data_IF_567484145271
#
_entry.id   IF_567484145271
#
_cell.length_a   1.000
_cell.length_b   1.000
_cell.length_c   1.000
_cell.angle_alpha   90.00
_cell.angle_beta   90.00
_cell.angle_gamma   90.00
#
_symmetry.space_group_name_H-M   'P 1'
#
loop_
_entity.id
_entity.type
_entity.pdbx_description
1 polymer ?
#
# COMPACT_ATOMS: atom_id res chain seq x y z
N UNK A 1 -10.49 -9.28 -1.81
CA UNK A 1 -8.81 -8.47 -1.66
C UNK A 1 -8.56 -8.81 -3.43
N UNK A 2 -8.81 -9.97 -3.95
CA UNK A 2 -8.47 -10.72 -5.19
C UNK A 2 -9.00 -9.85 -6.58
N UNK A 3 -10.45 -9.28 -6.21
CA UNK A 3 -10.86 -8.12 -7.63
C UNK A 3 -10.00 -6.91 -7.28
N UNK A 4 -9.32 -6.54 -6.15
CA UNK A 4 -8.66 -5.25 -6.43
C UNK A 4 -7.50 -4.99 -7.21
N UNK A 5 -7.07 -4.35 -8.25
CA UNK A 5 -5.81 -3.72 -8.08
C UNK A 5 -5.07 -2.96 -7.74
N UNK A 6 -5.38 -2.52 -6.49
CA UNK A 6 -4.58 -1.90 -5.61
C UNK A 6 -5.15 -2.35 -4.07
N UNK A 7 -4.23 -2.77 -3.42
CA UNK A 7 -4.46 -3.45 -2.25
C UNK A 7 -4.70 -2.34 -1.02
N UNK A 8 -4.90 -1.32 -1.08
CA UNK A 8 -4.58 -0.02 -0.65
C UNK A 8 -5.91 1.18 -0.77
N UNK A 9 -6.06 1.91 0.00
CA UNK A 9 -6.73 3.12 -0.37
C UNK A 9 -6.64 4.33 -1.76
N UNK A 10 -5.50 4.14 -1.66
CA UNK A 10 -5.52 4.73 -3.24
C UNK A 10 -5.94 4.51 -4.26
N UNK A 11 -5.96 5.61 -5.16
CA UNK A 11 -6.81 5.76 -6.55
C UNK A 11 -6.06 5.64 -8.04
N UNK A 12 -5.63 5.03 -8.97
CA UNK A 12 -4.79 5.13 -9.75
C UNK A 12 -4.15 6.65 -10.07
N UNK A 13 -4.80 7.25 -9.96
CA UNK A 13 -4.73 9.03 -10.18
C UNK A 13 -3.56 9.14 -8.93
N UNK A 14 -3.80 9.03 -7.83
CA UNK A 14 -2.49 8.86 -6.92
C UNK A 14 -1.38 8.01 -6.83
N UNK A 15 -1.21 7.19 -7.62
CA UNK A 15 -0.13 6.76 -7.89
C UNK A 15 0.56 7.29 -9.17
N UNK A 16 -0.27 7.93 -9.71
CA UNK A 16 0.07 8.60 -10.69
C UNK A 16 0.65 10.08 -10.62
N UNK A 17 0.24 10.66 -9.75
CA UNK A 17 0.61 11.51 -9.16
C UNK A 17 2.10 11.94 -8.07
N UNK A 18 1.78 10.28 -7.52
CA UNK A 18 3.09 10.37 -7.05
C UNK A 18 4.45 9.90 -7.92
N UNK A 19 3.91 9.10 -8.76
CA UNK A 19 4.63 9.04 -10.38
C UNK A 19 5.42 10.61 -10.51
N UNK A 20 4.84 10.96 -10.61
CA UNK A 20 5.39 13.14 -11.80
C UNK A 20 5.95 13.38 -10.26
N UNK A 21 5.48 13.68 -9.20
CA UNK A 21 6.00 14.44 -7.94
C UNK A 21 7.63 14.31 -8.32
N UNK A 22 7.85 12.76 -8.13
CA UNK A 22 8.84 12.49 -8.08
C UNK A 22 10.31 12.51 -9.07
N UNK A 23 9.73 12.69 -10.49
CA UNK A 23 10.21 13.17 -11.62
C UNK A 23 11.69 12.28 -11.47
N UNK A 24 11.09 10.88 -11.35
CA UNK A 24 12.11 9.86 -12.09
C UNK A 24 12.96 9.58 -13.27
N UNK A 25 13.66 9.58 -13.34
CA UNK A 25 14.34 9.51 -14.72
C UNK A 25 13.69 7.99 -15.73
N UNK A 26 13.80 8.24 -17.24
CA UNK A 26 13.71 6.99 -18.06
C UNK A 26 14.93 6.13 -17.62
N UNK A 27 14.50 4.68 -17.04
CA UNK A 27 15.68 3.39 -16.69
C UNK A 27 15.92 3.76 -15.20
N UNK A 28 15.48 4.48 -14.19
CA UNK A 28 15.20 4.61 -13.00
C UNK A 28 14.86 3.29 -12.34
N UNK A 29 15.69 2.48 -11.31
CA UNK A 29 15.78 1.26 -10.92
C UNK A 29 14.81 1.58 -10.08
N UNK A 30 12.90 0.56 -9.61
CA UNK A 30 12.73 0.70 -8.28
C UNK A 30 12.70 -0.68 -7.68
N UNK A 31 12.66 -0.83 -6.68
CA UNK A 31 12.61 -2.03 -5.63
C UNK A 31 11.23 -1.98 -4.69
N UNK A 32 10.13 -2.80 -5.17
CA UNK A 32 8.94 -2.22 -4.18
C UNK A 32 8.67 -4.16 -3.27
N UNK A 33 8.42 -3.84 -2.26
CA UNK A 33 8.68 -5.02 -1.09
C UNK A 33 6.94 -4.88 -0.98
N UNK A 34 6.36 -6.05 -0.80
CA UNK A 34 5.03 -6.12 -0.93
C UNK A 34 4.43 -6.01 -2.36
N UNK A 35 5.02 -5.96 -3.02
CA UNK A 35 4.20 -5.15 -4.51
C UNK A 35 2.65 -5.53 -4.78
N UNK A 36 2.21 -6.00 -3.89
CA UNK A 36 0.74 -6.62 -4.16
C UNK A 36 0.60 -7.24 -5.91
N UNK A 37 -0.44 -6.42 -6.49
CA UNK A 37 -0.67 -6.51 -7.67
C UNK A 37 0.05 -6.21 -8.76
N UNK A 38 1.10 -5.08 -8.66
CA UNK A 38 2.03 -4.66 -9.13
C UNK A 38 1.28 -3.64 -10.24
N UNK A 39 0.53 -2.83 -9.63
CA UNK A 39 0.02 -1.47 -10.05
C UNK A 39 1.14 -0.39 -10.19
N UNK A 40 1.48 -0.19 -9.17
CA UNK A 40 2.76 0.96 -9.14
C UNK A 40 3.69 0.57 -9.89
N UNK A 41 4.13 -0.40 -9.91
CA UNK A 41 5.29 -0.72 -11.00
C UNK A 41 5.23 -0.28 -12.50
N UNK A 42 4.04 -1.05 -13.05
CA UNK A 42 3.68 -1.04 -14.27
C UNK A 42 3.13 0.17 -14.43
N UNK A 43 2.08 0.71 -14.22
CA UNK A 43 1.55 2.14 -14.55
C UNK A 43 2.91 3.08 -14.49
N UNK A 44 4.19 3.60 -13.85
CA UNK A 44 5.81 3.77 -13.59
C UNK A 44 6.08 3.29 -14.81
N UNK A 45 6.46 1.98 -14.61
CA UNK A 45 7.24 1.73 -16.41
C UNK A 45 6.64 2.27 -17.44
N UNK A 46 5.33 2.31 -17.67
CA UNK A 46 4.40 2.83 -18.79
C UNK A 46 4.61 4.14 -18.96
N UNK A 47 4.37 4.71 -17.46
CA UNK A 47 4.13 6.27 -17.96
C UNK A 47 6.02 7.14 -17.69
N UNK A 48 6.95 6.61 -16.87
CA UNK A 48 7.85 6.91 -16.67
C UNK A 48 9.32 6.49 -17.52
N UNK A 49 9.01 5.13 -17.49
CA UNK A 49 9.99 4.56 -18.01
C UNK A 49 11.22 4.05 -17.42
N UNK A 50 10.63 3.70 -16.10
CA UNK A 50 11.59 2.95 -14.88
C UNK A 50 11.14 1.41 -15.34
N UNK A 51 12.53 1.13 -14.52
CA UNK A 51 12.71 -0.31 -14.41
C UNK A 51 12.68 -1.33 -13.18
N UNK A 52 11.61 -2.00 -12.97
CA UNK A 52 10.96 -2.42 -11.88
C UNK A 52 10.85 -3.52 -11.23
N UNK A 53 11.46 -4.02 -9.86
CA UNK A 53 11.44 -5.00 -9.28
C UNK A 53 9.97 -5.47 -8.37
N UNK A 54 9.10 -6.01 -7.88
CA UNK A 54 8.51 -6.56 -6.89
C UNK A 54 8.55 -7.48 -6.23
N UNK A 55 8.33 -7.50 -5.15
CA UNK A 55 8.43 -8.65 -4.63
C UNK A 55 6.76 -8.95 -3.71
N UNK A 56 6.44 -10.47 -3.77
CA UNK A 56 4.99 -10.42 -3.03
C UNK A 56 5.45 -12.25 -2.07
N UNK A 57 4.36 -12.02 -1.14
CA UNK A 57 4.14 -13.63 -0.62
C UNK A 57 2.88 -14.27 -1.23
N UNK A 58 1.81 -13.61 -1.86
CA UNK A 58 1.23 -13.92 -2.95
C UNK A 58 1.28 -14.49 -3.97
N UNK A 59 0.98 -15.74 -4.47
CA UNK A 59 1.08 -16.52 -5.75
C UNK A 59 0.23 -15.56 -6.46
N UNK A 60 -1.15 -15.75 -6.10
CA UNK A 60 -2.14 -15.00 -6.47
C UNK A 60 -1.94 -13.61 -7.03
N UNK A 61 -1.56 -12.53 -6.31
CA UNK A 61 -1.00 -11.41 -6.50
C UNK A 61 0.44 -11.23 -7.44
N UNK A 62 0.90 -12.17 -7.21
CA UNK A 62 2.36 -12.27 -8.10
C UNK A 62 2.08 -12.19 -9.60
N UNK A 63 0.96 -13.26 -10.14
CA UNK A 63 0.48 -13.71 -11.10
C UNK A 63 -0.37 -12.69 -11.98
N UNK A 64 -1.21 -11.45 -11.02
CA UNK A 64 -1.93 -10.77 -11.40
C UNK A 64 -1.03 -9.61 -11.84
N UNK A 65 -0.07 -9.18 -11.50
CA UNK A 65 1.15 -8.00 -11.59
C UNK A 65 1.70 -8.71 -12.66
N UNK A 66 2.38 -9.76 -13.09
CA UNK A 66 3.08 -10.53 -14.02
C UNK A 66 1.57 -10.49 -15.08
N UNK A 67 0.57 -10.80 -15.01
CA UNK A 67 -0.61 -10.54 -16.21
C UNK A 67 -0.63 -8.96 -16.11
N UNK A 68 -0.65 -8.03 -15.41
CA UNK A 68 -0.48 -6.50 -15.49
C UNK A 68 0.21 -6.32 -16.78
N UNK A 69 1.72 -6.09 -16.37
CA UNK A 69 2.84 -5.88 -16.88
C UNK A 69 2.75 -6.25 -18.67
N UNK A 70 2.28 -7.26 -18.73
CA UNK A 70 2.05 -7.94 -20.39
C UNK A 70 0.93 -7.13 -20.98
N UNK A 71 -0.32 -6.84 -20.13
CA UNK A 71 -1.37 -5.41 -20.55
C UNK A 71 -1.10 -4.13 -20.76
N UNK A 72 -0.24 -3.88 -20.06
CA UNK A 72 0.53 -2.70 -20.54
C UNK A 72 1.66 -2.35 -20.91
N UNK A 73 1.88 -3.90 -21.43
CA UNK A 73 3.30 -3.56 -22.56
C UNK A 73 4.33 -3.31 -22.28
N UNK A 74 4.55 -3.80 -20.41
CA UNK A 74 5.70 -3.35 -20.03
C UNK A 74 6.86 -4.62 -19.21
N UNK A 75 6.37 -5.77 -19.62
CA UNK A 75 7.10 -7.11 -19.01
C UNK A 75 8.33 -7.60 -19.46
N UNK A 76 8.84 -6.48 -20.43
CA UNK A 76 10.42 -6.55 -20.34
C UNK A 76 11.09 -5.64 -19.10
N UNK A 77 10.44 -4.18 -18.66
CA UNK A 77 11.11 -3.58 -18.13
C UNK A 77 10.56 -3.79 -16.10
N UNK A 78 9.63 -4.51 -16.17
CA UNK A 78 9.38 -5.24 -14.72
C UNK A 78 9.16 -6.53 -14.77
N UNK A 79 9.67 -6.76 -13.38
CA UNK A 79 9.51 -7.94 -12.88
C UNK A 79 9.30 -8.32 -11.34
N UNK A 80 8.54 -9.57 -11.46
CA UNK A 80 7.48 -10.07 -9.75
C UNK A 80 8.17 -11.18 -9.98
N UNK A 81 8.45 -11.37 -8.46
CA UNK A 81 9.46 -12.60 -7.70
C UNK A 81 7.55 -12.82 -6.37
N UNK A 82 7.16 -14.26 -6.64
CA UNK A 82 6.96 -14.47 -5.65
C UNK A 82 7.80 -15.50 -4.74
N UNK A 83 7.65 -14.35 -3.75
CA UNK A 83 8.94 -14.78 -2.10
C UNK A 83 8.31 -14.02 -1.17
N UNK A 84 8.97 -14.04 0.07
CA UNK A 84 8.79 -13.01 1.34
C UNK A 84 9.79 -12.53 0.94
N UNK A 85 9.64 -11.03 1.01
CA UNK A 85 10.08 -9.88 1.15
C UNK A 85 10.60 -9.35 2.29
N UNK A 86 10.74 -10.17 3.44
CA UNK A 86 11.66 -9.71 4.75
C UNK A 86 12.91 -10.14 4.84
N UNK A 87 13.76 -8.98 4.89
CA UNK A 87 15.12 -9.35 4.72
C UNK A 87 15.65 -9.01 3.54
N UNK A 88 14.75 -8.71 2.15
CA UNK A 88 14.94 -8.98 0.58
C UNK A 88 16.02 -7.33 0.73
N UNK A 89 17.14 -7.67 0.06
CA UNK A 89 17.88 -6.51 -0.45
C UNK A 89 18.32 -6.76 -2.09
N UNK A 90 18.10 -5.62 -2.66
CA UNK A 90 18.77 -6.09 -4.10
C UNK A 90 19.79 -5.91 -4.14
N UNK A 91 20.08 -7.10 -5.19
CA UNK A 91 21.49 -7.15 -5.78
C UNK A 91 22.66 -5.92 -6.27
N UNK A 92 21.79 -5.03 -6.83
CA UNK A 92 22.15 -3.72 -7.49
C UNK A 92 21.20 -2.85 -6.84
N UNK A 93 22.26 -1.85 -6.48
CA UNK A 93 21.29 -0.28 -6.09
C UNK A 93 20.29 0.27 -6.80
N UNK A 94 19.35 0.77 -6.07
CA UNK A 94 17.61 1.29 -6.88
C UNK A 94 17.81 2.85 -6.56
N UNK A 95 16.93 3.30 -7.60
CA UNK A 95 16.92 5.35 -7.16
C UNK A 95 15.67 4.49 -6.33
N UNK A 96 14.92 4.10 -6.12
CA UNK A 96 13.34 4.06 -5.34
C UNK A 96 13.27 2.67 -4.57
N UNK A 97 13.11 2.64 -3.45
CA UNK A 97 12.91 1.48 -2.73
C UNK A 97 11.62 1.84 -1.99
N UNK A 98 10.48 0.98 -2.15
CA UNK A 98 9.10 1.33 -1.78
C UNK A 98 8.86 0.29 -0.55
N UNK A 99 7.96 0.12 0.14
CA UNK A 99 7.09 -0.86 0.85
C UNK A 99 5.58 0.03 0.97
N UNK A 100 4.47 -0.05 0.08
CA UNK A 100 3.65 0.57 0.01
C UNK A 100 1.74 -0.10 1.36
N UNK A 101 2.55 -0.39 2.84
CA UNK A 101 0.84 -0.99 3.33
C UNK A 101 1.81 -2.51 4.38
N UNK A 102 2.87 -2.57 3.85
CA UNK A 102 3.21 -3.77 4.33
C UNK A 102 4.29 -3.53 5.33
N UNK A 103 4.27 -2.99 6.08
CA UNK A 103 5.51 -2.09 7.25
C UNK A 103 5.83 -3.72 7.90
N UNK A 104 5.13 -4.21 8.47
CA UNK A 104 5.15 -5.63 9.23
C UNK A 104 6.31 -6.27 8.25
N UNK A 105 7.06 -6.52 7.30
CA UNK A 105 8.02 -6.70 6.70
C UNK A 105 9.33 -6.81 7.76
N UNK A 106 9.58 -5.25 7.77
CA UNK A 106 10.69 -5.18 8.91
C UNK A 106 10.36 -4.77 10.08
N UNK A 107 9.35 -5.04 10.46
CA UNK A 107 8.85 -5.45 12.06
C UNK A 107 8.50 -4.01 12.98
N UNK A 108 7.91 -3.15 11.26
CA UNK A 108 7.26 -1.70 11.96
C UNK A 108 8.23 -1.02 10.59
N UNK A 109 7.49 0.07 10.76
CA UNK A 109 7.98 1.33 10.12
C UNK A 109 9.32 1.62 10.09
N UNK A 110 10.08 1.96 11.14
CA UNK A 110 11.38 2.00 11.88
C UNK A 110 12.49 0.89 10.83
N UNK A 111 11.85 -0.43 11.07
CA UNK A 111 12.46 -1.27 10.27
C UNK A 111 12.84 -1.36 9.00
N UNK A 112 11.43 -1.07 8.69
CA UNK A 112 11.13 -1.58 7.44
C UNK A 112 11.93 -0.52 6.17
N UNK A 113 12.12 0.80 6.92
CA UNK A 113 13.04 1.80 6.51
C UNK A 113 14.37 1.69 6.41
N UNK A 114 14.71 0.60 7.66
CA UNK A 114 16.27 0.24 7.57
C UNK A 114 16.63 -0.70 6.63
N UNK A 115 15.54 -1.72 6.35
CA UNK A 115 15.79 -2.45 5.41
C UNK A 115 15.33 -1.89 3.89
N UNK A 116 14.81 -1.16 3.68
CA UNK A 116 14.78 -0.72 2.07
C UNK A 116 15.91 0.06 1.80
N UNK A 117 16.37 1.11 2.79
CA UNK A 117 17.78 1.90 2.62
C UNK A 117 18.80 1.06 2.49
N UNK A 118 19.11 0.02 2.81
CA UNK A 118 20.02 -1.20 2.36
C UNK A 118 20.19 -1.16 0.80
N UNK A 119 19.12 -1.43 0.26
CA UNK A 119 18.64 -1.23 -1.38
C UNK A 119 18.93 -0.08 -2.22
N UNK A 120 19.29 0.72 -1.35
CA UNK A 120 19.34 2.39 -2.01
C UNK A 120 20.91 2.94 -1.98
N UNK A 121 21.00 3.73 -3.28
CA UNK A 121 22.00 4.17 -4.26
C UNK A 121 22.36 5.98 -2.92
N UNK A 122 23.19 6.46 -2.90
CA UNK A 122 23.38 7.78 -2.55
C UNK A 122 22.68 8.43 -2.64
N UNK A 123 21.39 9.58 -2.27
CA UNK A 123 20.56 10.45 -2.41
C UNK A 123 19.50 9.71 -3.24
N UNK A 124 18.95 8.08 -3.20
CA UNK A 124 18.17 7.60 -3.18
C UNK A 124 16.99 7.67 -2.43
N UNK A 125 15.24 7.59 -2.88
CA UNK A 125 14.07 8.14 -2.31
C UNK A 125 13.63 6.85 -1.59
N UNK A 126 13.17 6.36 -0.11
CA UNK A 126 12.22 5.55 0.56
C UNK A 126 10.83 5.98 -0.16
N UNK A 127 10.17 5.14 -0.21
CA UNK A 127 8.47 5.49 -0.44
C UNK A 127 7.94 3.93 0.64
N UNK A 128 7.27 5.01 1.54
CA UNK A 128 6.48 4.20 2.82
C UNK A 128 5.23 4.55 2.85
N UNK A 129 4.07 3.53 2.49
CA UNK A 129 2.73 4.03 2.72
C UNK A 129 2.02 3.27 4.00
N UNK A 130 1.44 3.73 4.97
CA UNK A 130 1.46 3.84 6.31
C UNK A 130 -0.40 4.50 6.40
N UNK A 131 -1.02 3.78 7.13
CA UNK A 131 -2.08 3.79 7.95
C UNK A 131 -1.77 5.07 8.77
N UNK A 132 -2.68 5.86 9.64
CA UNK A 132 -2.53 7.08 10.52
C UNK A 132 -3.59 7.33 11.20
N UNK A 133 -3.69 8.02 12.43
CA UNK A 133 -5.45 8.37 12.88
C UNK A 133 -5.12 10.26 12.51
N UNK A 134 -5.96 10.36 11.69
CA UNK A 134 -6.55 11.41 11.46
C UNK A 134 -7.01 12.11 12.62
N UNK A 135 -7.93 11.50 13.67
CA UNK A 135 -8.01 12.13 14.62
C UNK A 135 -7.99 10.73 15.93
N UNK A 136 -7.40 11.13 17.01
CA UNK A 136 -7.20 9.92 18.36
C UNK A 136 -8.76 9.13 18.37
N UNK A 137 -8.93 8.06 18.60
CA UNK A 137 -10.20 7.09 18.75
C UNK A 137 -9.91 7.23 20.21
N UNK A 138 -11.12 7.47 20.78
CA UNK A 138 -11.36 8.18 22.35
C UNK A 138 -11.19 6.67 23.34
N UNK A 139 -11.19 5.39 22.76
CA UNK A 139 -10.90 4.06 23.28
C UNK A 139 -10.32 3.15 22.29
N UNK A 140 -9.61 2.00 22.99
CA UNK A 140 -9.67 1.19 22.06
C UNK A 140 -10.52 0.42 21.20
N UNK A 141 -11.55 0.27 21.77
CA UNK A 141 -12.83 -0.48 21.27
C UNK A 141 -13.51 -0.11 20.34
N UNK A 142 -13.10 1.65 19.84
CA UNK A 142 -13.29 2.42 18.71
C UNK A 142 -12.11 2.21 17.74
N UNK A 143 -11.10 2.06 18.16
CA UNK A 143 -9.81 1.75 17.18
C UNK A 143 -10.06 0.44 17.03
N UNK A 144 -10.44 -0.72 17.06
CA UNK A 144 -10.98 -2.05 16.61
C UNK A 144 -11.79 -1.93 15.85
N UNK A 145 -12.73 -0.63 15.92
CA UNK A 145 -13.84 -0.78 14.73
C UNK A 145 -13.16 0.01 13.58
N UNK A 146 -11.68 0.41 13.58
CA UNK A 146 -11.06 0.79 12.31
C UNK A 146 -9.87 -0.25 12.28
N UNK A 147 -10.14 -1.54 12.75
CA UNK A 147 -9.03 -2.76 12.34
C UNK A 147 -8.20 -2.42 12.89
N UNK A 148 -8.29 -1.96 13.90
CA UNK A 148 -6.44 -1.94 14.56
C UNK A 148 -6.88 -2.40 16.10
N UNK A 149 -5.76 -2.94 16.76
CA UNK A 149 -5.83 -3.79 17.87
C UNK A 149 -6.10 -2.66 18.91
N UNK A 150 -5.57 -1.80 19.26
CA UNK A 150 -5.23 -0.17 20.23
C UNK A 150 -4.99 0.69 19.89
N UNK A 151 -5.55 1.77 20.24
CA UNK A 151 -5.21 2.95 19.70
C UNK A 151 -3.79 3.35 19.35
N UNK A 152 -2.93 2.61 19.98
CA UNK A 152 -1.20 2.96 20.29
C UNK A 152 -0.89 2.28 18.79
N UNK A 153 -1.55 1.22 17.98
CA UNK A 153 -1.30 0.86 17.14
C UNK A 153 -0.75 1.89 16.03
N UNK A 154 -1.34 3.05 15.38
CA UNK A 154 -1.19 4.25 14.60
C UNK A 154 -0.73 5.04 15.47
N UNK A 155 0.15 5.57 14.63
CA UNK A 155 0.50 7.39 15.18
C UNK A 155 -0.31 8.22 14.22
N UNK A 156 -0.47 9.37 15.12
CA UNK A 156 -1.01 10.59 14.13
C UNK A 156 -0.31 10.67 12.99
N UNK A 157 -0.91 11.59 12.06
CA UNK A 157 -0.07 12.26 10.78
C UNK A 157 0.91 12.62 11.27
N UNK A 158 0.92 13.75 12.03
CA UNK A 158 2.10 14.79 12.87
C UNK A 158 3.38 14.09 13.53
N UNK A 159 2.90 12.74 14.40
CA UNK A 159 3.80 12.30 14.55
C UNK A 159 4.82 11.19 13.98
N UNK A 160 3.87 10.26 13.09
CA UNK A 160 4.33 9.79 12.00
C UNK A 160 5.48 10.64 10.99
N UNK A 161 4.94 11.82 10.69
CA UNK A 161 5.70 12.77 10.04
C UNK A 161 6.91 13.15 10.87
N UNK A 162 7.10 12.94 12.24
CA UNK A 162 8.15 13.58 13.52
C UNK A 162 8.60 12.56 13.59
N UNK A 163 8.28 10.80 13.66
CA UNK A 163 9.13 9.37 13.57
C UNK A 163 10.16 9.33 12.20
N UNK A 164 9.42 10.16 11.35
CA UNK A 164 10.73 9.83 10.30
C UNK A 164 11.91 11.02 10.82
N UNK A 165 11.66 12.28 11.32
CA UNK A 165 12.81 13.45 11.09
C UNK A 165 13.84 12.78 12.27
N UNK A 166 12.98 11.50 13.15
CA UNK A 166 14.02 11.25 14.31
C UNK A 166 15.15 10.11 13.80
N UNK A 167 14.37 9.33 12.71
CA UNK A 167 15.15 8.62 11.91
C UNK A 167 16.12 9.07 10.81
N UNK A 168 16.42 10.41 10.97
CA UNK A 168 17.47 11.30 10.28
C UNK A 168 16.81 11.57 8.73
N UNK A 169 15.89 11.57 8.42
CA UNK A 169 14.83 11.71 7.17
C UNK A 169 14.37 13.06 6.75
N UNK A 170 14.31 13.33 5.33
CA UNK A 170 13.26 14.46 5.34
C UNK A 170 12.56 13.79 4.37
N UNK A 171 11.38 14.32 5.00
CA UNK A 171 10.08 13.64 3.70
C UNK A 171 10.04 14.63 3.16
N UNK A 172 10.02 14.40 1.51
CA UNK A 172 10.31 15.25 0.24
C UNK A 172 9.29 14.80 -0.84
N UNK A 173 7.90 14.12 -0.37
CA UNK A 173 7.05 14.39 -0.98
C UNK A 173 5.50 13.85 0.10
N UNK A 174 4.12 13.82 -0.31
CA UNK A 174 3.65 13.11 0.49
C UNK A 174 2.05 13.15 -0.41
N UNK A 175 1.47 12.28 -0.52
CA UNK A 175 0.42 11.46 -0.95
C UNK A 175 -0.55 11.30 -0.30
N UNK A 176 -2.02 11.50 0.13
CA UNK A 176 -2.33 11.08 1.05
C UNK A 176 -3.54 10.84 0.36
N UNK A 177 -4.44 9.38 0.92
CA UNK A 177 -5.59 9.00 0.10
C UNK A 177 -7.04 9.99 0.65
N UNK A 178 -7.62 10.04 -0.23
CA UNK A 178 -9.04 11.37 0.36
C UNK A 178 -10.21 10.12 0.89
N UNK A 179 -11.09 10.92 1.23
CA UNK A 179 -12.39 10.34 1.45
C UNK A 179 -13.15 9.87 0.52
N UNK A 180 -12.97 9.77 -1.07
CA UNK A 180 -13.55 9.36 -2.03
C UNK A 180 -12.55 7.65 -2.22
N UNK A 181 -11.50 7.96 -2.11
CA UNK A 181 -10.39 6.49 -1.77
C UNK A 181 -10.58 5.57 -1.11
N UNK A 182 -11.00 5.61 -0.15
CA UNK A 182 -11.79 4.81 1.37
C UNK A 182 -12.63 4.47 1.06
N UNK A 183 -13.51 5.45 0.63
CA UNK A 183 -15.04 5.23 0.11
C UNK A 183 -15.45 3.61 -0.55
N UNK A 184 -14.13 4.13 -1.92
CA UNK A 184 -14.66 3.51 -3.17
C UNK A 184 -13.52 1.64 -3.03
N UNK A 185 -12.59 2.08 -2.31
CA UNK A 185 -11.68 1.12 -1.54
C UNK A 185 -12.32 0.14 -1.10
N UNK A 186 -13.29 0.44 0.06
CA UNK A 186 -13.98 -0.32 1.16
C UNK A 186 -15.28 -1.07 0.43
N UNK A 187 -16.13 0.48 -0.64
CA UNK A 187 -17.06 -0.08 -1.06
C UNK A 187 -17.15 -1.24 -1.96
N UNK A 188 -15.88 -1.61 -3.14
CA UNK A 188 -15.32 -2.56 -4.04
C UNK A 188 -15.68 -3.86 -2.68
N UNK A 189 -15.62 -4.20 -2.11
CA UNK A 189 -15.38 -5.08 -1.32
C UNK A 189 -16.66 -6.21 -0.93
N UNK A 190 -17.70 -5.31 -0.69
CA UNK A 190 -19.12 -5.02 -0.79
C UNK A 190 -19.91 -5.49 -1.65
N UNK A 191 -19.39 -5.05 -3.04
CA UNK A 191 -20.04 -5.31 -4.30
C UNK A 191 -19.48 -6.56 -4.64
N UNK A 192 -18.38 -7.24 -3.93
CA UNK A 192 -17.24 -8.65 -4.34
C UNK A 192 -18.25 -9.61 -3.42
N UNK A 193 -18.40 -9.32 -2.05
CA UNK A 193 -19.61 -9.97 -1.83
C UNK A 193 -20.68 -10.61 -1.57
N UNK A 194 -21.23 -9.31 -2.08
CA UNK A 194 -22.71 -9.17 -2.63
C UNK A 194 -23.07 -10.24 -3.74
N UNK A 195 -22.04 -10.09 -4.78
CA UNK A 195 -22.20 -11.03 -6.04
C UNK A 195 -21.76 -12.22 -5.71
N UNK A 196 -20.83 -12.58 -4.51
CA UNK A 196 -20.73 -14.18 -4.40
C UNK A 196 -21.94 -14.79 -3.43
N UNK A 197 -22.32 -13.94 -2.73
CA UNK A 197 -23.82 -14.58 -2.03
C UNK A 197 -25.16 -14.88 -3.20
N UNK A 198 -25.27 -14.20 -3.90
CA UNK A 198 -25.87 -14.25 -5.07
C UNK A 198 -25.48 -15.58 -5.83
N UNK A 199 -24.34 -16.25 -6.01
CA UNK A 199 -23.85 -17.19 -6.66
C UNK A 199 -23.32 -18.57 -6.15
N UNK A 200 -23.76 -18.08 -4.65
CA UNK A 200 -23.30 -19.41 -3.25
C UNK A 200 -24.21 -18.92 -2.17
N UNK A 201 -26.05 -18.92 -2.73
CA UNK A 201 -26.81 -18.80 -1.48
C UNK A 201 -26.89 -19.60 -0.09
N UNK A 202 -26.26 -21.04 -0.33
CA UNK A 202 -26.36 -22.01 0.21
C UNK A 202 -24.90 -22.05 0.85
N UNK A 203 -23.75 -21.65 0.71
CA UNK A 203 -22.75 -22.03 1.03
C UNK A 203 -22.85 -21.62 2.92
N UNK A 204 -21.80 -22.34 3.01
CA UNK A 204 -21.42 -22.59 5.12
C UNK A 204 -21.26 -21.03 5.03
N UNK A 205 -20.63 -20.29 4.30
CA UNK A 205 -20.24 -18.67 4.60
C UNK A 205 -21.30 -17.84 4.40
N UNK A 206 -22.16 -18.19 3.84
CA UNK A 206 -23.50 -17.16 3.39
C UNK A 206 -24.05 -16.26 4.28
N UNK A 207 -24.00 -17.18 5.49
CA UNK A 207 -24.60 -16.26 7.02
C UNK A 207 -23.60 -15.27 7.43
N UNK A 208 -22.25 -15.55 7.51
CA UNK A 208 -21.40 -14.38 7.65
C UNK A 208 -21.40 -13.53 7.15
N UNK A 209 -21.36 -13.36 5.59
CA UNK A 209 -20.97 -12.37 4.58
C UNK A 209 -22.40 -11.35 4.29
N UNK A 210 -23.74 -12.12 4.70
CA UNK A 210 -24.56 -11.46 4.88
C UNK A 210 -24.92 -10.27 5.93
N UNK A 211 -23.74 -10.85 7.70
CA UNK A 211 -24.13 -10.05 8.31
C UNK A 211 -22.81 -9.16 8.31
N UNK A 212 -21.60 -9.57 7.27
CA UNK A 212 -20.69 -8.58 7.01
C UNK A 212 -21.19 -7.35 5.88
N UNK A 213 -21.98 -7.97 5.33
CA UNK A 213 -22.74 -6.82 4.28
C UNK A 213 -23.52 -5.97 5.14
N UNK A 214 -23.93 -6.21 6.45
CA UNK A 214 -24.73 -5.51 6.79
C UNK A 214 -24.02 -4.65 8.27
N UNK A 215 -23.31 -4.70 8.51
CA UNK A 215 -22.32 -4.22 9.22
C UNK A 215 -21.37 -3.46 8.80
N UNK A 216 -20.77 -4.00 7.93
CA UNK A 216 -19.30 -3.11 7.35
C UNK A 216 -19.43 -1.75 6.58
N UNK A 217 -20.90 -1.97 5.85
CA UNK A 217 -20.58 -0.37 5.45
C UNK A 217 -21.17 0.84 6.49
N UNK A 218 -21.96 0.38 7.86
CA UNK A 218 -22.32 1.23 8.75
C UNK A 218 -20.77 1.32 9.46
N UNK A 219 -20.21 0.28 9.90
CA UNK A 219 -19.05 0.67 10.66
C UNK A 219 -18.23 1.95 9.89
N UNK A 220 -17.71 1.14 8.71
CA UNK A 220 -16.59 2.38 7.44
C UNK A 220 -17.21 3.40 7.67
N UNK A 221 -18.57 4.25 7.66
CA UNK A 221 -19.06 5.70 7.28
C UNK A 221 -18.65 6.46 9.08
N UNK A 222 -19.40 5.22 10.28
CA UNK A 222 -19.07 5.40 11.86
C UNK A 222 -17.70 5.98 12.37
N UNK A 223 -16.61 5.04 11.41
CA UNK A 223 -15.47 5.07 12.23
C UNK A 223 -14.44 5.14 11.22
N UNK A 224 -14.40 3.96 10.71
CA UNK A 224 -12.82 4.35 9.54
C UNK A 224 -12.81 5.32 8.68
N UNK A 225 -13.91 5.99 7.90
CA UNK A 225 -13.77 7.59 7.82
C UNK A 225 -13.96 8.35 8.73
N UNK A 226 -14.20 8.29 9.60
CA UNK A 226 -13.99 9.14 11.05
C UNK A 226 -12.46 9.78 11.37
N UNK A 227 -11.93 8.16 11.49
CA UNK A 227 -10.55 8.12 12.66
C UNK A 227 -9.05 7.75 12.13
N UNK A 228 -9.97 6.95 10.61
CA UNK A 228 -8.60 6.51 9.69
C UNK A 228 -7.70 6.91 8.28
N UNK A 229 -6.54 7.44 8.53
CA UNK A 229 -6.01 8.01 7.21
C UNK A 229 -5.13 6.99 6.97
N UNK A 230 -4.60 7.38 5.37
CA UNK A 230 -3.65 6.58 4.71
C UNK A 230 -2.91 7.36 4.19
N UNK A 231 -1.07 7.13 3.42
CA UNK A 231 -0.86 7.89 2.75
C UNK A 231 0.59 6.90 2.41
N UNK A 232 1.04 7.29 1.70
CA UNK A 232 2.35 7.47 1.10
C UNK A 232 3.49 8.63 1.09
N UNK A 233 4.77 8.76 1.92
CA UNK A 233 5.70 9.45 2.37
C UNK A 233 6.75 8.93 1.39
N UNK A 234 7.66 9.91 0.55
CA UNK A 234 8.40 9.85 0.14
C UNK A 234 10.08 10.88 1.08
N UNK A 235 10.64 9.62 0.98
CA UNK A 235 11.56 10.10 2.51
C UNK A 235 13.12 9.91 1.59
N UNK A 236 14.42 11.02 2.16
CA UNK A 236 15.49 11.30 1.79
C UNK A 236 16.46 11.35 3.12
N UNK A 237 17.66 10.54 3.09
CA UNK A 237 18.29 11.25 4.11
C UNK A 237 18.89 12.18 3.72
N UNK A 238 19.41 12.46 5.04
CA UNK A 238 19.78 13.81 5.56
C UNK A 238 21.04 13.60 5.05
#
# INVERSE_FOLDING_TARGET
ESAHRIHNPFTPDKYATLGAALRLSAGARVLDLGSGSGEMLCTWARDHGIVGTGIDMSPLFTAQAQSRAVELGVAAQVSFIHGDAAGHVADEKVDVAACIGASWIGGGVAGTIALLAQSLRPGGIILIGEPYWRQLPPSDEVAQQCQAHAVSDFLTLPQLVASFGNLGLDVVEMVLANQDGWDRYEAAKWLTMRRWLQANPNDELASEVRTQLTTEPLRHVTYTREYLGWGVFALMAR
#
